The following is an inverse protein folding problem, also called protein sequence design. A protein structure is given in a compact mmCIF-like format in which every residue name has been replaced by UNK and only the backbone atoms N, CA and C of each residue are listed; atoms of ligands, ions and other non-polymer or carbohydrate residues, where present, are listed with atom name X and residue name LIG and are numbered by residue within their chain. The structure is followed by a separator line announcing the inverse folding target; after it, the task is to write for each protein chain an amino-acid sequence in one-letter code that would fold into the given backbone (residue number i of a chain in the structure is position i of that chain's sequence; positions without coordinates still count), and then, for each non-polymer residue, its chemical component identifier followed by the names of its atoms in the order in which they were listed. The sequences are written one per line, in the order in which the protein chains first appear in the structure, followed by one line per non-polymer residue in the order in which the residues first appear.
data_IF_927076638712
#
_entry.id   IF_927076638712
#
_cell.length_a   1.000
_cell.length_b   1.000
_cell.length_c   1.000
_cell.angle_alpha   90.00
_cell.angle_beta   90.00
_cell.angle_gamma   90.00
#
_symmetry.space_group_name_H-M   'P 1'
#
loop_
_entity.id
_entity.type
_entity.pdbx_description
1 polymer ?
#
# COMPACT_ATOMS: atom_id res chain seq x y z
N UNK A 1 7.23 -55.73 8.28
CA UNK A 1 6.30 -54.38 8.41
C UNK A 1 6.51 -53.44 7.76
N UNK A 2 5.35 -52.82 6.54
CA UNK A 2 6.23 -51.91 5.37
C UNK A 2 5.22 -50.72 6.07
N UNK A 3 5.64 -49.30 6.03
CA UNK A 3 4.62 -48.66 6.33
C UNK A 3 5.04 -48.19 4.87
N UNK A 4 3.59 -47.67 4.31
CA UNK A 4 3.11 -47.15 3.06
C UNK A 4 2.74 -46.22 3.48
N UNK A 5 3.84 -44.50 3.52
CA UNK A 5 3.23 -43.41 3.22
C UNK A 5 2.39 -42.68 1.92
N UNK A 6 0.84 -42.51 2.48
CA UNK A 6 0.23 -42.31 1.30
C UNK A 6 0.14 -41.01 1.04
N UNK A 7 0.83 -40.38 0.58
CA UNK A 7 0.82 -39.03 -0.22
C UNK A 7 -0.56 -38.26 -0.93
N UNK A 8 -1.51 -37.74 0.35
CA UNK A 8 -2.84 -37.01 -0.33
C UNK A 8 -2.34 -35.97 -1.30
N UNK A 9 -2.79 -35.95 -2.32
CA UNK A 9 -2.82 -34.38 -2.87
C UNK A 9 -4.05 -33.30 -2.05
N UNK A 10 -3.21 -32.46 -1.86
CA UNK A 10 -3.97 -31.90 -1.14
C UNK A 10 -4.94 -31.18 -2.55
N UNK A 11 -6.30 -31.08 -2.02
CA UNK A 11 -7.34 -30.66 -3.17
C UNK A 11 -7.04 -29.31 -3.44
N UNK A 12 -6.98 -29.11 -4.75
CA UNK A 12 -7.27 -27.45 -5.49
C UNK A 12 -8.76 -27.58 -5.33
N UNK A 13 -8.59 -26.28 -4.40
CA UNK A 13 -9.49 -25.04 -4.22
C UNK A 13 -9.92 -24.37 -5.22
N UNK A 14 -10.98 -25.07 -5.79
CA UNK A 14 -11.98 -24.33 -7.31
C UNK A 14 -11.83 -23.12 -6.93
N UNK A 15 -11.49 -22.17 -8.19
CA UNK A 15 -11.12 -20.57 -7.82
C UNK A 15 -12.75 -20.29 -8.01
N UNK A 16 -13.36 -19.74 -6.94
CA UNK A 16 -14.81 -19.15 -6.76
C UNK A 16 -14.93 -18.07 -7.61
N UNK A 17 -15.62 -18.14 -8.88
CA UNK A 17 -15.43 -17.21 -9.91
C UNK A 17 -15.87 -15.64 -9.54
N UNK A 18 -15.26 -14.59 -9.23
CA UNK A 18 -15.45 -13.48 -10.00
C UNK A 18 -15.67 -12.54 -9.24
N UNK A 19 -15.39 -12.46 -7.82
CA UNK A 19 -15.29 -11.36 -7.36
C UNK A 19 -13.97 -10.96 -6.12
N UNK A 20 -12.90 -9.78 -6.56
CA UNK A 20 -11.46 -9.60 -6.07
C UNK A 20 -11.91 -9.50 -4.70
N UNK A 21 -10.82 -10.75 -3.77
CA UNK A 21 -11.60 -9.87 -1.87
C UNK A 21 -10.56 -8.58 -2.08
N UNK A 22 -10.91 -8.14 -1.00
CA UNK A 22 -9.74 -7.20 -0.27
C UNK A 22 -7.92 -7.39 -0.10
N UNK A 23 -7.96 -9.44 0.06
CA UNK A 23 -6.80 -9.37 0.25
C UNK A 23 -5.94 -9.98 -1.79
N UNK A 24 -7.05 -9.72 -2.28
CA UNK A 24 -6.35 -9.86 -3.42
C UNK A 24 -6.29 -8.38 -3.92
N UNK A 25 -6.82 -7.24 -3.65
CA UNK A 25 -6.53 -6.29 -3.93
C UNK A 25 -5.05 -5.10 -3.12
N UNK A 26 -5.06 -5.56 -1.96
CA UNK A 26 -3.90 -5.38 -1.26
C UNK A 26 -2.55 -6.29 -1.75
N UNK A 27 -2.77 -7.22 -1.94
CA UNK A 27 -1.83 -8.03 -2.84
C UNK A 27 -1.38 -7.97 -4.46
N UNK A 28 -2.30 -6.88 -4.86
CA UNK A 28 -2.13 -6.47 -6.32
C UNK A 28 -1.36 -4.98 -6.15
N UNK A 29 -1.87 -4.65 -4.64
CA UNK A 29 -0.63 -2.73 -4.94
C UNK A 29 0.18 -3.39 -4.52
N UNK A 30 0.65 -4.75 -3.55
CA UNK A 30 2.50 -4.70 -3.47
C UNK A 30 3.16 -5.79 -4.09
N UNK A 31 2.53 -6.18 -5.21
CA UNK A 31 2.84 -7.08 -6.42
C UNK A 31 3.74 -6.55 -6.77
N UNK A 32 3.55 -5.61 -7.59
CA UNK A 32 4.60 -5.03 -8.37
C UNK A 32 6.32 -4.35 -7.88
N UNK A 33 6.16 -4.18 -6.54
CA UNK A 33 7.51 -3.89 -5.81
C UNK A 33 8.65 -5.35 -5.37
N UNK A 34 8.39 -6.21 -5.69
CA UNK A 34 9.16 -7.42 -5.48
C UNK A 34 9.82 -7.59 -6.96
N UNK A 35 9.16 -7.24 -8.21
CA UNK A 35 10.15 -7.40 -9.11
C UNK A 35 11.10 -6.92 -9.90
N UNK A 36 11.41 -5.42 -9.35
CA UNK A 36 12.64 -4.43 -9.53
C UNK A 36 13.47 -4.22 -8.03
N UNK A 37 14.70 -5.00 -8.95
CA UNK A 37 16.31 -5.09 -8.33
C UNK A 37 16.63 -5.10 -6.56
N UNK A 38 17.69 -5.88 -6.96
CA UNK A 38 18.69 -6.38 -5.67
C UNK A 38 19.31 -4.95 -5.59
N UNK A 39 18.39 -3.76 -4.76
CA UNK A 39 18.91 -2.91 -4.28
C UNK A 39 18.05 -3.00 -2.78
N UNK A 40 18.93 -2.72 -1.93
CA UNK A 40 18.51 -2.60 -0.34
C UNK A 40 18.03 -1.18 -0.50
N UNK A 41 16.90 -1.07 -1.56
CA UNK A 41 15.94 0.25 -1.23
C UNK A 41 14.78 -0.32 -0.03
N UNK A 42 15.28 0.16 1.08
CA UNK A 42 14.50 0.12 2.60
C UNK A 42 13.11 0.62 2.30
N UNK A 43 12.20 0.39 1.39
CA UNK A 43 10.76 1.15 1.42
C UNK A 43 10.34 1.12 3.17
N UNK A 44 9.66 2.11 3.78
CA UNK A 44 9.11 2.36 4.66
C UNK A 44 8.21 1.83 5.02
N UNK A 45 7.81 1.03 5.79
CA UNK A 45 6.35 0.53 6.54
C UNK A 45 5.40 1.03 5.72
N UNK A 46 4.43 0.44 5.34
CA UNK A 46 2.92 1.01 5.14
C UNK A 46 1.75 0.15 5.83
N UNK A 47 0.64 0.70 5.88
CA UNK A 47 -0.59 0.37 6.39
C UNK A 47 -1.18 0.94 4.68
N UNK A 48 -2.21 -0.11 4.93
CA UNK A 48 -3.63 0.44 3.72
C UNK A 48 -4.66 -0.04 4.49
N UNK A 49 -5.75 0.98 4.73
CA UNK A 49 -6.54 0.72 5.54
C UNK A 49 -8.06 0.81 4.62
N UNK A 50 -8.84 0.60 4.87
CA UNK A 50 -10.20 0.55 4.10
C UNK A 50 -11.43 0.74 5.09
N UNK A 51 -11.98 1.95 4.74
CA UNK A 51 -13.22 1.98 5.43
C UNK A 51 -14.86 2.07 4.53
N UNK A 52 -15.59 2.18 5.29
CA UNK A 52 -16.76 2.79 3.77
C UNK A 52 -16.81 3.65 2.98
N UNK A 53 -15.91 5.05 3.67
CA UNK A 53 -15.97 5.98 2.90
C UNK A 53 -14.36 6.46 1.91
N UNK A 54 -13.87 5.69 2.32
CA UNK A 54 -11.86 6.11 1.85
C UNK A 54 -11.45 4.85 2.18
N UNK A 55 -10.29 5.03 1.50
CA UNK A 55 -8.80 4.18 1.97
C UNK A 55 -7.96 5.09 2.18
N UNK A 56 -7.10 4.66 3.71
CA UNK A 56 -5.70 5.25 3.93
C UNK A 56 -4.93 4.51 3.25
N UNK A 57 -4.00 5.14 3.40
CA UNK A 57 -2.62 5.10 3.00
C UNK A 57 -1.46 5.53 4.53
N UNK A 58 -0.78 4.96 4.73
CA UNK A 58 0.15 5.38 6.14
C UNK A 58 1.53 4.91 5.99
N UNK A 59 2.01 5.69 5.53
CA UNK A 59 3.74 5.26 6.00
C UNK A 59 4.44 5.70 6.87
N UNK A 60 5.53 5.08 7.84
CA UNK A 60 6.46 5.49 8.62
C UNK A 60 7.32 6.05 8.31
N UNK A 61 7.67 7.27 7.77
CA UNK A 61 9.01 7.95 7.41
C UNK A 61 8.83 9.37 8.77
N UNK A 62 9.86 7.94 9.63
CA UNK A 62 10.43 9.42 10.47
C UNK A 62 11.67 10.47 10.75
N UNK A 63 11.95 11.47 10.67
CA UNK A 63 13.04 12.32 10.78
C UNK A 63 13.32 13.20 9.08
N UNK A 64 11.91 13.49 8.14
CA UNK A 64 11.61 13.97 7.24
C UNK A 64 10.78 15.05 8.15
N UNK A 65 10.89 15.92 6.70
CA UNK A 65 9.60 17.23 6.63
C UNK A 65 8.68 17.32 5.74
N UNK A 66 7.48 18.66 5.82
CA UNK A 66 6.80 17.92 5.11
C UNK A 66 7.33 17.92 3.65
N UNK A 67 8.07 18.94 3.23
CA UNK A 67 8.68 19.62 2.11
C UNK A 67 9.63 18.12 1.21
N UNK A 68 10.14 17.68 2.34
CA UNK A 68 10.79 16.44 1.67
C UNK A 68 9.85 15.29 0.29
N UNK A 69 8.60 15.27 0.74
CA UNK A 69 7.79 14.28 -0.08
C UNK A 69 6.95 14.64 -1.30
N UNK A 70 7.07 14.20 -2.47
CA UNK A 70 6.83 13.93 -3.63
C UNK A 70 5.96 13.21 -3.99
N UNK A 71 4.16 13.74 -4.43
CA UNK A 71 3.23 12.66 -4.36
C UNK A 71 2.72 12.95 -5.70
N UNK A 72 2.49 12.15 -6.61
CA UNK A 72 2.57 11.87 -8.09
C UNK A 72 1.25 10.92 -8.29
N UNK A 73 0.08 11.23 -9.13
CA UNK A 73 -0.71 10.63 -9.46
C UNK A 73 -0.91 10.54 -11.25
N UNK A 74 -0.43 9.57 -11.76
CA UNK A 74 -0.78 9.09 -12.82
C UNK A 74 -1.66 8.19 -13.33
N UNK A 75 -3.02 8.42 -13.76
CA UNK A 75 -3.99 7.65 -14.16
C UNK A 75 -4.58 7.30 -12.65
N UNK A 76 -4.11 6.07 -12.42
CA UNK A 76 -4.68 5.05 -11.41
C UNK A 76 -3.17 4.66 -10.37
N UNK A 77 -2.00 5.35 -10.83
CA UNK A 77 -0.77 5.19 -10.31
C UNK A 77 -0.35 6.01 -9.27
N UNK A 78 -0.63 5.94 -8.02
CA UNK A 78 0.07 6.73 -7.07
C UNK A 78 1.43 7.07 -6.41
N UNK A 79 2.23 7.74 -6.92
CA UNK A 79 3.82 7.46 -6.51
C UNK A 79 3.99 8.37 -5.44
N UNK A 80 4.51 7.99 -4.08
CA UNK A 80 5.32 8.76 -2.97
C UNK A 80 6.80 8.32 -3.00
N UNK A 81 7.14 9.67 -3.02
CA UNK A 81 8.90 9.54 -3.12
C UNK A 81 9.24 10.54 -2.37
N UNK A 82 10.72 10.62 -1.80
CA UNK A 82 11.07 11.24 -0.75
C UNK A 82 12.52 11.23 -1.40
N UNK A 83 13.23 12.56 -1.92
CA UNK A 83 13.73 12.43 -1.95
C UNK A 83 14.81 13.67 -1.03
N UNK A 84 16.28 13.00 -0.51
CA UNK A 84 16.76 13.82 0.55
C UNK A 84 18.19 13.82 0.08
N UNK A 85 18.81 14.77 0.22
CA UNK A 85 20.38 14.55 -0.51
C UNK A 85 20.94 14.55 0.74
N UNK A 86 21.32 13.18 1.27
CA UNK A 86 22.02 12.33 2.25
C UNK A 86 23.92 13.66 2.34
N UNK A 87 24.36 14.36 3.13
CA UNK A 87 25.08 15.17 3.41
C UNK A 87 26.67 13.67 3.41
N UNK A 88 26.72 13.06 3.14
CA UNK A 88 27.85 12.71 2.84
C UNK A 88 29.68 12.67 3.87
N UNK A 89 29.14 13.85 4.44
CA UNK A 89 30.13 14.61 5.23
C UNK A 89 30.22 14.21 6.96
N UNK A 90 29.23 13.24 7.42
CA UNK A 90 29.27 13.03 8.57
C UNK A 90 29.53 11.40 8.42
N UNK A 91 30.86 11.10 8.58
CA UNK A 91 31.21 9.83 8.34
C UNK A 91 31.14 9.16 9.75
N UNK A 92 29.86 8.93 10.49
CA UNK A 92 29.66 8.40 12.11
C UNK A 92 29.80 6.74 11.88
N UNK A 93 31.02 6.23 12.43
CA UNK A 93 30.88 5.16 12.86
C UNK A 93 30.22 4.05 12.97
N UNK A 94 29.20 3.97 12.35
CA UNK A 94 27.88 3.09 13.60
C UNK A 94 28.56 1.39 13.85
N UNK A 95 28.47 1.18 15.18
CA UNK A 95 28.52 -0.34 15.72
C UNK A 95 28.04 -1.02 14.81
N UNK A 96 26.59 -0.63 15.03
CA UNK A 96 25.17 -0.97 14.56
C UNK A 96 24.55 0.13 13.66
N UNK A 97 23.83 -0.68 12.29
CA UNK A 97 22.79 0.76 11.87
C UNK A 97 21.77 -0.38 11.02
N UNK A 98 20.59 -0.18 11.50
CA UNK A 98 19.53 -0.99 11.07
C UNK A 98 18.66 -0.02 9.98
N UNK A 99 18.55 1.24 10.48
CA UNK A 99 17.49 1.70 9.42
C UNK A 99 18.74 2.89 8.85
N UNK A 100 18.36 4.08 7.69
CA UNK A 100 18.91 4.80 7.39
C UNK A 100 18.02 5.73 6.91
N UNK A 101 18.08 7.52 6.65
CA UNK A 101 16.97 8.00 6.00
C UNK A 101 17.23 8.79 4.71
N UNK A 102 17.19 7.42 4.06
CA UNK A 102 17.64 7.69 2.44
C UNK A 102 16.36 7.58 1.44
N UNK A 103 16.71 8.26 0.68
CA UNK A 103 15.26 8.42 -0.79
C UNK A 103 14.49 7.51 -0.86
N UNK A 104 13.27 7.27 -0.92
CA UNK A 104 12.65 6.06 -1.26
C UNK A 104 11.46 6.80 -2.05
N UNK A 105 10.99 5.27 -2.97
CA UNK A 105 9.80 6.05 -3.98
C UNK A 105 8.91 4.19 -3.94
N UNK A 106 7.65 5.06 -3.67
CA UNK A 106 6.68 4.01 -3.36
C UNK A 106 5.60 4.44 -3.82
N UNK A 107 5.41 3.40 -4.92
CA UNK A 107 4.21 3.65 -5.68
C UNK A 107 2.44 2.36 -5.47
N UNK A 108 1.57 3.05 -5.52
CA UNK A 108 0.18 1.85 -4.87
C UNK A 108 -0.39 2.23 -6.22
N UNK A 109 -1.11 1.06 -6.84
CA UNK A 109 -2.19 1.11 -8.15
C UNK A 109 -3.56 1.38 -6.78
N UNK A 110 -3.89 2.63 -7.31
CA UNK A 110 -5.58 2.69 -7.00
C UNK A 110 -6.33 2.33 -7.37
N UNK A 111 -7.87 1.89 -6.81
CA UNK A 111 -8.85 1.88 -7.07
C UNK A 111 -9.71 2.66 -8.27
N UNK A 112 -10.15 2.29 -9.32
CA UNK A 112 -11.20 3.41 -9.92
C UNK A 112 -12.66 3.78 -9.18
N UNK A 113 -12.68 3.13 -7.90
CA UNK A 113 -13.81 3.67 -6.86
C UNK A 113 -12.91 4.91 -6.22
N UNK A 114 -12.06 5.31 -6.06
CA UNK A 114 -11.30 6.12 -6.18
C UNK A 114 -11.55 7.75 -6.30
N UNK A 115 -12.32 8.69 -5.50
CA UNK A 115 -12.27 10.15 -6.41
C UNK A 115 -11.01 10.88 -6.34
N UNK A 116 -10.54 10.66 -7.14
CA UNK A 116 -8.56 11.27 -7.08
C UNK A 116 -8.53 12.79 -6.93
N UNK A 117 -9.93 13.63 -7.15
CA UNK A 117 -9.61 14.82 -6.76
C UNK A 117 -9.49 15.03 -5.55
N UNK A 118 -10.26 14.07 -4.85
CA UNK A 118 -10.41 14.51 -3.01
C UNK A 118 -9.43 13.67 -2.42
N UNK A 119 -8.01 13.17 -2.92
CA UNK A 119 -6.83 12.69 -2.10
C UNK A 119 -6.46 14.11 -1.46
N UNK A 120 -5.84 13.51 -0.29
CA UNK A 120 -5.50 14.75 0.87
C UNK A 120 -4.67 13.84 1.36
N UNK A 121 -3.63 14.32 1.83
CA UNK A 121 -2.10 13.60 2.64
C UNK A 121 -1.71 15.07 3.41
N UNK A 122 -1.25 14.13 4.30
CA UNK A 122 -1.42 14.97 5.79
C UNK A 122 0.22 14.39 6.72
N UNK A 123 1.08 14.86 6.90
CA UNK A 123 2.76 14.46 7.26
C UNK A 123 2.88 15.04 8.93
N UNK A 124 2.32 14.05 9.47
CA UNK A 124 3.03 14.45 11.47
C UNK A 124 3.12 13.23 11.94
N UNK A 125 4.22 13.52 13.08
CA UNK A 125 4.75 12.86 14.23
C UNK A 125 5.69 11.61 13.45
N UNK A 126 6.06 11.98 12.32
CA UNK A 126 6.88 10.59 11.26
C UNK A 126 5.93 9.81 10.88
N UNK A 127 4.63 10.22 10.57
CA UNK A 127 3.69 9.27 9.69
C UNK A 127 3.00 10.40 8.62
N UNK A 128 3.14 9.72 7.27
CA UNK A 128 2.63 10.31 6.38
C UNK A 128 1.28 9.49 6.04
N UNK A 129 0.22 10.26 6.24
CA UNK A 129 -1.07 9.52 5.83
C UNK A 129 -1.64 10.52 4.47
N UNK A 130 -1.88 9.24 3.70
CA UNK A 130 -3.31 9.78 2.83
C UNK A 130 -4.60 9.34 3.24
N UNK A 131 -5.25 10.24 2.42
CA UNK A 131 -6.82 9.26 2.52
C UNK A 131 -7.15 9.79 0.78
N UNK A 132 -7.57 9.04 0.79
CA UNK A 132 -8.23 8.26 -0.58
C UNK A 132 -10.18 8.23 -0.66
N UNK A 133 -10.52 9.07 -0.78
CA UNK A 133 -12.31 9.28 -0.65
C UNK A 133 -12.97 8.25 -1.48
N UNK A 134 -13.65 7.68 -1.40
CA UNK A 134 -14.81 6.69 -2.11
C UNK A 134 -15.68 7.61 -2.80
N UNK A 135 -16.24 7.67 -4.20
CA UNK A 135 -16.86 8.19 -5.06
C UNK A 135 -17.92 7.69 -4.63
N UNK A 136 -19.39 8.82 -4.69
CA UNK A 136 -20.52 8.54 -4.01
C UNK A 136 -20.91 7.01 -4.09
N UNK A 137 -21.05 6.61 -5.90
CA UNK A 137 -21.86 5.39 -6.43
C UNK A 137 -20.73 4.27 -5.92
N UNK A 138 -19.87 4.01 -5.08
CA UNK A 138 -18.87 3.69 -5.13
C UNK A 138 -19.39 2.79 -3.70
N UNK A 139 -19.78 3.83 -2.49
CA UNK A 139 -20.18 3.94 -1.46
C UNK A 139 -21.26 3.05 -1.32
N UNK A 140 -20.91 1.31 -0.56
CA UNK A 140 -22.53 0.71 -0.54
C UNK A 140 -23.14 1.43 0.39
N UNK A 141 -24.84 0.85 -0.69
CA UNK A 141 -26.18 1.71 0.11
C UNK A 141 -26.21 0.26 0.93
N UNK A 142 -27.51 0.75 1.72
CA UNK A 142 -28.07 -0.33 2.88
C UNK A 142 -28.86 -0.52 1.42
N UNK A 143 -29.05 -2.19 2.01
CA UNK A 143 -29.90 -2.78 1.42
C UNK A 143 -31.30 -2.11 1.45
N UNK A 144 -32.45 -2.39 0.87
CA UNK A 144 -33.50 -1.63 0.55
C UNK A 144 -34.49 -2.43 0.46
N UNK A 145 -36.12 -2.41 0.52
CA UNK A 145 -36.93 -3.26 0.05
C UNK A 145 -37.77 -2.94 -0.58
N UNK A 146 -37.80 -3.98 -1.84
CA UNK A 146 -38.85 -3.10 -2.92
C UNK A 146 -40.13 -4.22 -2.74
N UNK A 147 -41.24 -3.02 -2.55
CA UNK A 147 -42.51 -3.27 -2.59
C UNK A 147 -43.01 -3.76 -3.93
N UNK A 148 -43.49 -4.89 -3.91
CA UNK A 148 -43.93 -5.88 -5.53
C UNK A 148 -45.83 -4.35 -5.11
N UNK A 149 -46.11 -4.17 -6.14
CA UNK A 149 -47.26 -3.26 -6.86
C UNK A 149 -48.25 -4.35 -7.23
#
# INVERSE_FOLDING_TARGET
MTLVRTNRPVSQMQKANGYKTFSDLVNEMFHEEKARTNQFIQNPPANVVESKFDFRIEIAAPGFEKSDFKIDLDKNLLTISLEKSVDESTEENYNLKEFNFNSFSRSFRISNKVDTEKINAIYKNGLLQLTLPKREEAVEKPAREIKVS
#
